data_IF_735796762566
#
_entry.id   IF_735796762566
#
_cell.length_a   1.000
_cell.length_b   1.000
_cell.length_c   1.000
_cell.angle_alpha   90.00
_cell.angle_beta   90.00
_cell.angle_gamma   90.00
#
_symmetry.space_group_name_H-M   'P 1'
#
loop_
_entity.id
_entity.type
_entity.pdbx_description
1 polymer ?
#
# COMPACT_ATOMS: atom_id res chain seq x y z
N UNK A 1 0.54 -46.45 16.62
CA UNK A 1 0.22 -44.71 16.48
C UNK A 1 0.98 -44.80 15.46
N UNK A 2 0.22 -43.91 14.58
CA UNK A 2 0.58 -43.46 13.19
C UNK A 2 1.66 -42.44 13.29
N UNK A 3 2.83 -41.84 12.88
CA UNK A 3 3.25 -40.66 13.10
C UNK A 3 2.92 -39.66 12.36
N UNK A 4 2.23 -38.82 12.60
CA UNK A 4 1.66 -37.56 11.69
C UNK A 4 3.25 -36.84 11.51
N UNK A 5 3.36 -37.12 9.75
CA UNK A 5 4.62 -36.57 9.51
C UNK A 5 4.10 -35.39 8.88
N UNK A 6 4.23 -34.15 9.62
CA UNK A 6 3.78 -32.82 9.54
C UNK A 6 4.75 -32.88 7.89
N UNK A 7 4.44 -32.46 6.45
CA UNK A 7 4.97 -32.25 5.87
C UNK A 7 5.40 -30.71 5.80
N UNK A 8 7.04 -30.08 5.86
CA UNK A 8 6.95 -28.63 6.21
C UNK A 8 6.64 -28.22 5.05
N UNK A 9 5.45 -27.47 5.51
CA UNK A 9 4.79 -26.44 4.44
C UNK A 9 5.45 -25.37 3.96
N UNK A 10 5.80 -25.06 2.94
CA UNK A 10 6.56 -23.61 2.59
C UNK A 10 5.79 -22.48 3.15
N UNK A 11 5.00 -22.48 3.88
CA UNK A 11 4.89 -21.50 4.57
C UNK A 11 5.60 -21.39 6.17
N UNK A 12 6.50 -22.28 6.73
CA UNK A 12 7.14 -22.48 7.46
C UNK A 12 8.47 -22.01 7.73
N UNK A 13 8.91 -21.94 6.10
CA UNK A 13 9.94 -20.87 5.81
C UNK A 13 10.12 -19.79 5.74
N UNK A 14 8.93 -18.52 5.98
CA UNK A 14 8.31 -17.33 5.90
C UNK A 14 8.44 -16.85 7.02
N UNK A 15 9.46 -17.64 8.39
CA UNK A 15 8.77 -17.14 9.80
C UNK A 15 9.83 -16.12 10.02
N UNK A 16 10.58 -15.94 9.06
CA UNK A 16 11.64 -14.23 9.83
C UNK A 16 11.18 -13.65 8.85
N UNK A 17 10.33 -12.59 9.48
CA UNK A 17 9.95 -11.00 9.01
C UNK A 17 11.45 -10.57 8.60
N UNK A 18 11.66 -10.28 7.20
CA UNK A 18 12.62 -9.65 6.73
C UNK A 18 12.19 -7.76 7.17
N UNK A 19 13.54 -7.34 7.60
CA UNK A 19 13.04 -5.50 8.42
C UNK A 19 12.55 -5.49 6.93
N UNK A 20 12.24 -4.93 5.79
CA UNK A 20 11.67 -4.75 5.10
C UNK A 20 9.76 -4.91 5.31
N UNK A 21 9.54 -6.36 5.62
CA UNK A 21 8.26 -6.68 6.08
C UNK A 21 7.66 -6.25 7.63
N UNK A 22 8.52 -6.06 8.27
CA UNK A 22 8.18 -5.72 9.94
C UNK A 22 8.14 -3.98 9.29
N UNK A 23 8.76 -3.39 8.59
CA UNK A 23 8.59 -1.63 8.19
C UNK A 23 6.88 -1.77 7.62
N UNK A 24 7.17 -2.59 6.62
CA UNK A 24 5.74 -2.66 5.82
C UNK A 24 4.50 -2.67 6.61
N UNK A 25 4.76 -3.38 8.00
CA UNK A 25 3.71 -4.11 9.00
C UNK A 25 3.64 -3.02 9.70
N UNK A 26 4.54 -1.70 10.06
CA UNK A 26 4.35 -0.99 11.15
C UNK A 26 3.93 0.42 10.50
N UNK A 27 2.58 0.86 10.62
CA UNK A 27 2.23 2.06 10.19
C UNK A 27 2.74 3.71 10.28
N UNK A 28 3.58 3.56 11.77
CA UNK A 28 3.81 4.69 11.59
C UNK A 28 5.37 4.73 11.38
N UNK A 29 5.77 3.72 11.03
CA UNK A 29 7.29 3.86 10.42
C UNK A 29 7.43 4.24 9.07
N UNK A 30 6.39 3.43 8.23
CA UNK A 30 6.16 3.34 6.93
C UNK A 30 5.77 4.77 6.55
N UNK A 31 5.35 5.17 7.06
CA UNK A 31 4.31 6.82 7.28
C UNK A 31 5.08 8.29 7.46
N UNK A 32 6.04 7.76 8.88
CA UNK A 32 7.28 8.77 8.90
C UNK A 32 8.30 8.70 7.69
N UNK A 33 8.95 7.44 7.28
CA UNK A 33 9.97 7.73 6.37
C UNK A 33 9.88 8.16 4.91
N UNK A 34 8.37 7.60 4.31
CA UNK A 34 7.93 8.08 3.31
C UNK A 34 7.43 9.58 3.29
N UNK A 35 7.52 10.09 4.17
CA UNK A 35 6.79 11.52 4.50
C UNK A 35 8.80 12.56 4.54
N UNK A 36 9.40 11.76 5.42
CA UNK A 36 10.54 12.60 5.18
C UNK A 36 11.56 12.48 4.08
N UNK A 37 11.22 11.46 3.24
CA UNK A 37 11.77 10.63 1.88
C UNK A 37 11.71 12.01 1.24
N UNK A 38 10.22 12.09 1.06
CA UNK A 38 9.11 13.06 -0.05
C UNK A 38 9.50 14.74 0.18
N UNK A 39 9.94 14.88 1.58
CA UNK A 39 10.30 16.53 1.61
C UNK A 39 11.72 16.85 1.52
N UNK A 40 12.55 15.21 1.75
CA UNK A 40 13.99 15.45 1.74
C UNK A 40 14.13 16.00 -0.21
N UNK A 41 13.68 15.02 -0.40
CA UNK A 41 13.25 15.00 -2.19
C UNK A 41 13.23 15.91 -2.71
N UNK A 42 11.50 16.72 -1.97
CA UNK A 42 11.08 17.97 -2.53
C UNK A 42 11.90 19.07 -2.68
N UNK A 43 12.88 19.01 -1.16
CA UNK A 43 13.64 20.17 -0.77
C UNK A 43 15.15 20.61 -1.72
N UNK A 44 15.50 19.00 -2.38
CA UNK A 44 16.76 18.79 -2.96
C UNK A 44 16.70 19.04 -4.23
N UNK A 45 14.94 18.67 -4.92
CA UNK A 45 14.75 18.85 -6.48
C UNK A 45 14.12 20.55 -6.44
N UNK A 46 14.02 21.29 -5.47
CA UNK A 46 13.80 22.49 -5.86
C UNK A 46 14.78 23.49 -5.63
N UNK A 47 15.93 22.75 -4.77
CA UNK A 47 17.40 23.68 -4.71
C UNK A 47 18.32 23.33 -5.73
N UNK A 48 18.54 22.35 -6.43
CA UNK A 48 19.50 21.82 -7.85
C UNK A 48 18.20 21.91 -9.19
N UNK A 49 17.41 22.20 -8.80
CA UNK A 49 16.72 22.42 -9.85
C UNK A 49 16.30 23.08 -10.81
N UNK A 50 15.95 23.26 -11.88
CA UNK A 50 15.42 24.34 -13.01
C UNK A 50 13.90 24.96 -12.40
N UNK A 51 13.71 25.47 -11.60
CA UNK A 51 12.79 26.06 -10.91
C UNK A 51 11.55 26.58 -12.04
N UNK A 52 12.35 27.33 -13.24
CA UNK A 52 11.65 27.97 -14.58
C UNK A 52 10.98 26.82 -15.25
N UNK A 53 11.28 25.81 -15.29
CA UNK A 53 10.66 24.49 -15.94
C UNK A 53 9.61 24.31 -15.60
N UNK A 54 8.67 24.46 -16.00
CA UNK A 54 7.24 23.47 -15.94
C UNK A 54 7.24 22.28 -15.53
N UNK A 55 7.49 21.86 -16.13
CA UNK A 55 8.02 20.16 -16.60
C UNK A 55 9.08 20.04 -15.63
N UNK A 56 9.34 20.21 -14.97
CA UNK A 56 10.48 19.91 -13.87
C UNK A 56 9.87 19.95 -12.62
N UNK A 57 9.11 20.63 -12.47
CA UNK A 57 8.48 20.88 -11.16
C UNK A 57 6.92 20.06 -11.26
N UNK A 58 6.43 20.11 -12.42
CA UNK A 58 5.54 18.79 -12.78
C UNK A 58 6.30 17.33 -12.46
N UNK A 59 6.94 17.25 -13.27
CA UNK A 59 7.73 15.69 -12.83
C UNK A 59 8.12 15.66 -11.42
N UNK A 60 8.88 16.17 -10.95
CA UNK A 60 8.91 16.27 -9.55
C UNK A 60 8.01 16.06 -8.52
N UNK A 61 7.52 16.80 -8.67
CA UNK A 61 5.49 16.46 -7.78
C UNK A 61 5.29 15.13 -8.36
N UNK A 62 4.83 14.45 -9.29
CA UNK A 62 4.57 13.28 -9.89
C UNK A 62 5.25 12.22 -9.14
N UNK A 63 6.71 12.51 -9.19
CA UNK A 63 7.31 11.46 -9.00
C UNK A 63 7.08 11.29 -7.39
N UNK A 64 7.30 12.56 -6.37
CA UNK A 64 6.79 12.56 -5.36
C UNK A 64 5.48 11.32 -4.57
N UNK A 65 4.08 12.08 -5.45
CA UNK A 65 2.88 11.30 -5.74
C UNK A 65 2.97 10.26 -6.16
N UNK A 66 3.87 9.44 -7.17
CA UNK A 66 3.51 7.78 -7.13
C UNK A 66 4.38 7.38 -5.85
N UNK A 67 5.49 8.20 -5.37
CA UNK A 67 6.00 7.15 -4.65
C UNK A 67 5.42 7.03 -3.06
N UNK A 68 4.56 8.15 -2.84
CA UNK A 68 3.47 8.19 -1.93
C UNK A 68 2.49 6.81 -2.11
N UNK A 69 1.50 7.12 -3.03
CA UNK A 69 0.61 6.06 -3.17
C UNK A 69 1.42 4.58 -3.40
N UNK A 70 2.43 4.56 -3.97
CA UNK A 70 3.16 3.37 -3.74
C UNK A 70 3.45 2.85 -2.26
N UNK A 71 3.60 3.51 -1.49
CA UNK A 71 4.28 2.91 -0.33
C UNK A 71 2.71 2.95 0.25
N UNK A 72 1.87 3.78 0.17
CA UNK A 72 0.53 3.64 1.12
C UNK A 72 -0.22 1.98 -0.11
N UNK A 73 -0.05 2.10 -0.97
CA UNK A 73 -0.69 0.51 -1.67
C UNK A 73 0.31 -0.49 -1.10
N UNK A 74 1.32 -0.88 -0.80
CA UNK A 74 1.87 -1.87 -0.56
C UNK A 74 1.79 -1.63 1.22
N UNK A 75 1.51 -0.57 1.78
CA UNK A 75 0.67 -0.80 3.21
C UNK A 75 -0.62 -1.20 3.41
N UNK A 76 -1.75 -0.95 2.59
CA UNK A 76 -3.07 -1.45 2.61
C UNK A 76 -3.29 -2.63 2.07
N UNK A 77 -2.00 -3.31 1.41
CA UNK A 77 -1.85 -4.61 0.45
C UNK A 77 -1.65 -5.60 1.36
N UNK A 78 -1.11 -5.67 2.40
CA UNK A 78 -0.99 -6.21 3.66
C UNK A 78 -2.44 -6.60 4.41
N UNK A 79 -3.11 -5.64 4.39
CA UNK A 79 -3.98 -5.84 5.66
C UNK A 79 -5.94 -5.82 4.76
N UNK A 80 -6.94 -6.42 5.40
CA UNK A 80 -8.13 -6.69 4.80
C UNK A 80 -8.94 -5.44 4.85
N UNK A 81 -9.89 -5.18 3.86
CA UNK A 81 -10.49 -3.29 3.59
C UNK A 81 -11.20 -2.96 3.94
N UNK A 82 -12.11 -4.00 4.95
CA UNK A 82 -12.45 -3.11 6.40
C UNK A 82 -11.06 -2.07 7.67
N UNK A 83 -10.12 -2.93 7.31
CA UNK A 83 -9.04 -2.02 8.17
C UNK A 83 -8.21 -0.81 7.09
N UNK A 84 -8.91 -0.40 6.01
CA UNK A 84 -8.16 0.33 5.09
C UNK A 84 -9.25 1.55 5.72
N UNK A 85 -10.92 1.73 6.13
CA UNK A 85 -11.36 2.99 6.26
C UNK A 85 -10.49 3.55 7.35
N UNK A 86 -9.90 3.46 8.52
CA UNK A 86 -9.05 3.85 9.41
C UNK A 86 -7.51 4.16 9.36
N UNK A 87 -6.88 3.07 8.13
CA UNK A 87 -5.58 2.87 8.26
C UNK A 87 -5.04 4.01 7.14
N UNK A 88 -5.65 4.42 6.20
CA UNK A 88 -5.49 5.12 5.11
C UNK A 88 -5.39 6.83 5.55
N UNK A 89 -6.54 7.36 6.05
CA UNK A 89 -6.73 8.48 6.85
C UNK A 89 -5.28 8.44 8.28
N UNK A 90 -5.46 7.62 8.95
CA UNK A 90 -3.90 7.47 9.83
C UNK A 90 -2.85 7.01 9.32
N UNK A 91 -2.76 6.55 8.14
CA UNK A 91 -1.21 6.68 7.23
C UNK A 91 -1.25 8.53 6.44
N UNK A 92 -1.91 9.04 6.49
CA UNK A 92 -1.98 10.13 5.84
C UNK A 92 -1.75 11.40 6.61
N UNK A 93 -2.07 10.92 8.38
CA UNK A 93 -1.98 12.02 9.63
C UNK A 93 -0.27 11.93 9.94
N UNK A 94 -0.23 10.51 9.92
CA UNK A 94 0.94 10.37 10.52
C UNK A 94 2.41 11.36 9.27
N UNK A 95 2.15 11.09 8.07
CA UNK A 95 2.99 11.50 6.83
C UNK A 95 2.98 12.46 6.91
N UNK A 96 1.35 13.34 7.03
CA UNK A 96 1.88 14.74 6.98
C UNK A 96 2.36 15.82 8.40
N UNK A 97 1.75 14.61 9.67
CA UNK A 97 2.76 14.79 10.87
C UNK A 97 4.01 15.22 10.73
N UNK A 98 4.53 14.10 9.75
CA UNK A 98 6.44 14.15 9.52
C UNK A 98 7.12 15.05 8.80
N UNK A 99 6.19 15.68 7.53
CA UNK A 99 5.79 16.87 7.04
C UNK A 99 5.73 18.07 7.67
N UNK A 100 5.08 18.11 8.66
CA UNK A 100 4.87 19.33 9.30
C UNK A 100 6.26 19.60 10.27
N UNK A 101 6.39 18.39 11.15
CA UNK A 101 7.59 18.68 11.65
C UNK A 101 8.79 18.74 11.03
N UNK A 102 9.03 18.32 9.68
CA UNK A 102 10.44 18.48 8.82
C UNK A 102 10.07 20.17 8.24
N UNK A 103 8.99 20.69 8.40
CA UNK A 103 8.69 21.82 8.11
C UNK A 103 9.28 22.74 9.06
N UNK A 104 8.20 22.02 9.96
CA UNK A 104 8.76 23.37 11.72
C UNK A 104 10.75 23.46 11.63
N UNK A 105 11.48 22.24 11.45
CA UNK A 105 12.47 22.31 11.75
C UNK A 105 13.32 23.22 10.73
N UNK A 106 13.01 23.23 9.89
CA UNK A 106 13.70 23.55 8.74
C UNK A 106 13.03 25.38 8.61
N UNK A 107 12.03 25.83 8.96
CA UNK A 107 11.95 27.39 9.41
C UNK A 107 12.36 27.70 10.46
N UNK A 108 12.37 26.93 11.16
CA UNK A 108 13.51 26.97 12.59
C UNK A 108 15.27 27.19 12.66
N UNK A 109 15.25 26.69 11.48
CA UNK A 109 17.08 27.03 10.72
C UNK A 109 16.66 28.21 9.48
N UNK A 110 16.08 28.97 9.78
CA UNK A 110 15.54 29.84 8.09
C UNK A 110 16.30 29.40 6.68
N UNK A 111 15.69 27.92 6.44
CA UNK A 111 16.05 27.41 5.39
C UNK A 111 15.13 27.03 4.41
N UNK A 112 13.66 27.65 5.14
CA UNK A 112 12.71 27.12 4.08
C UNK A 112 11.96 28.53 3.41
N UNK A 113 12.08 28.33 2.24
CA UNK A 113 11.18 29.27 1.52
C UNK A 113 9.95 29.02 1.16
N UNK A 114 8.89 29.58 1.24
CA UNK A 114 7.51 30.06 0.82
C UNK A 114 6.75 30.75 -0.16
N UNK A 115 7.58 29.93 -1.53
CA UNK A 115 7.45 30.89 -2.60
C UNK A 115 8.45 32.06 -2.75
N UNK A 116 8.22 33.28 -2.49
CA UNK A 116 9.03 34.50 -3.17
C UNK A 116 9.15 34.99 -1.61
N UNK A 117 8.92 34.16 -0.59
CA UNK A 117 9.36 35.00 1.01
C UNK A 117 9.63 33.54 1.57
N UNK A 118 10.64 34.31 2.61
CA UNK A 118 10.93 33.18 3.94
C UNK A 118 10.03 32.75 5.13
N UNK A 119 9.40 31.25 5.32
CA UNK A 119 8.64 31.64 5.68
C UNK A 119 8.74 31.72 7.12
N UNK A 120 7.81 32.44 7.77
CA UNK A 120 8.00 32.57 9.40
C UNK A 120 6.93 31.80 10.50
N UNK A 121 7.54 31.45 11.55
CA UNK A 121 6.60 30.94 12.17
C UNK A 121 5.31 31.27 12.62
N UNK A 122 4.90 32.54 12.67
CA UNK A 122 3.53 32.54 12.26
C UNK A 122 2.44 31.80 11.42
N UNK A 123 3.51 31.53 10.26
CA UNK A 123 2.75 30.85 8.75
C UNK A 123 2.44 29.08 9.10
N UNK A 124 2.70 28.86 10.32
CA UNK A 124 3.00 27.16 10.43
C UNK A 124 1.60 26.47 10.57
N UNK A 125 0.80 27.44 11.15
CA UNK A 125 -0.54 26.64 11.21
C UNK A 125 -1.56 26.41 10.25
N UNK A 126 -1.69 27.81 8.90
CA UNK A 126 -2.32 27.41 7.68
C UNK A 126 -1.19 26.63 6.87
N UNK A 127 0.30 26.62 6.91
CA UNK A 127 0.83 25.76 6.27
C UNK A 127 0.40 24.19 6.62
N UNK A 128 0.28 23.50 7.94
CA UNK A 128 0.42 22.59 8.25
C UNK A 128 -1.35 21.97 8.33
N UNK A 129 -2.24 22.73 7.98
CA UNK A 129 -3.95 22.25 8.12
C UNK A 129 -3.78 22.04 6.25
N UNK A 130 -3.14 23.17 5.52
CA UNK A 130 -3.36 22.58 4.33
C UNK A 130 -2.69 21.81 3.97
N UNK A 131 -1.60 21.31 3.94
CA UNK A 131 -1.02 19.95 3.70
C UNK A 131 -1.86 19.16 4.63
N UNK A 132 -2.04 18.49 5.56
CA UNK A 132 -3.26 17.70 6.11
C UNK A 132 -4.24 17.75 5.78
N UNK A 133 -5.10 18.54 5.13
CA UNK A 133 -6.41 18.56 4.19
C UNK A 133 -6.31 18.08 2.89
N UNK A 134 -4.97 18.07 1.79
CA UNK A 134 -4.67 18.39 0.65
C UNK A 134 -4.52 16.58 0.65
N UNK A 135 -3.61 16.09 1.76
CA UNK A 135 -3.21 14.59 1.83
C UNK A 135 -4.15 14.01 2.25
N UNK A 136 -5.16 14.22 2.85
CA UNK A 136 -6.27 13.59 3.49
C UNK A 136 -6.85 13.27 2.24
N UNK A 137 -7.07 14.09 1.72
CA UNK A 137 -7.82 14.15 0.50
C UNK A 137 -7.69 12.78 -1.03
N UNK A 138 -5.91 13.33 -0.95
CA UNK A 138 -5.50 12.60 -1.91
C UNK A 138 -4.91 11.24 -1.66
N UNK A 139 -5.00 10.75 -0.31
CA UNK A 139 -4.90 9.30 -0.08
C UNK A 139 -6.09 8.42 0.35
N UNK A 140 -7.36 9.52 0.94
CA UNK A 140 -8.27 9.05 1.00
C UNK A 140 -8.96 8.16 -0.64
N UNK A 141 -9.16 9.09 -1.30
CA UNK A 141 -9.59 9.29 -2.92
C UNK A 141 -8.44 8.48 -3.42
N UNK A 142 -7.55 8.16 -3.24
CA UNK A 142 -6.49 6.79 -3.97
C UNK A 142 -6.51 5.52 -3.02
N UNK A 143 -7.25 5.69 -1.67
CA UNK A 143 -7.84 4.33 -1.23
C UNK A 143 -8.60 4.01 -1.21
N UNK A 144 -9.71 4.49 -1.66
CA UNK A 144 -11.21 4.33 -2.38
C UNK A 144 -10.94 3.87 -3.50
N UNK A 145 -10.15 4.03 -4.66
CA UNK A 145 -10.21 4.13 -5.85
C UNK A 145 -9.31 2.46 -5.65
N UNK A 146 -8.19 1.98 -5.07
CA UNK A 146 -7.79 1.29 -4.82
C UNK A 146 -8.57 0.19 -4.29
N UNK A 147 -9.52 0.85 -3.23
CA UNK A 147 -10.59 -0.61 -2.92
C UNK A 147 -11.38 -1.31 -3.79
N UNK A 148 -11.90 0.01 -4.94
CA UNK A 148 -12.46 -0.50 -5.65
C UNK A 148 -12.05 -1.40 -6.93
N UNK A 149 -10.54 -0.91 -7.09
CA UNK A 149 -10.13 -2.11 -8.25
C UNK A 149 -9.95 -3.37 -7.35
N UNK A 150 -9.14 -3.70 -6.26
CA UNK A 150 -8.95 -5.05 -5.63
C UNK A 150 -10.26 -5.48 -5.30
N UNK A 151 -11.43 -4.93 -5.05
CA UNK A 151 -12.67 -5.42 -5.09
C UNK A 151 -13.59 -5.98 -5.67
N UNK A 152 -13.04 -5.28 -7.51
CA UNK A 152 -13.64 -6.04 -8.70
C UNK A 152 -12.09 -7.35 -8.89
N UNK A 153 -11.33 -7.02 -8.75
CA UNK A 153 -10.32 -8.06 -9.13
C UNK A 153 -10.91 -9.78 -8.31
N UNK A 154 -10.74 -9.44 -6.70
CA UNK A 154 -11.42 -10.52 -6.02
C UNK A 154 -12.80 -10.92 -6.51
N UNK A 155 -13.96 -10.07 -6.99
CA UNK A 155 -14.70 -11.02 -7.33
C UNK A 155 -14.65 -11.54 -8.33
N UNK A 156 -14.13 -11.24 -9.56
CA UNK A 156 -13.70 -12.00 -10.66
C UNK A 156 -12.80 -13.37 -10.31
N UNK A 157 -11.91 -13.37 -9.78
CA UNK A 157 -11.39 -14.44 -9.12
C UNK A 157 -12.48 -15.76 -8.43
N UNK A 158 -13.03 -14.61 -7.76
CA UNK A 158 -13.95 -15.71 -7.07
C UNK A 158 -15.29 -15.95 -8.06
N UNK A 159 -15.62 -15.52 -9.08
CA UNK A 159 -16.26 -16.39 -10.01
C UNK A 159 -15.72 -17.39 -11.04
N UNK A 160 -14.39 -17.09 -11.23
CA UNK A 160 -13.49 -17.89 -12.10
C UNK A 160 -13.74 -19.34 -10.94
N UNK A 161 -13.30 -18.74 -9.76
CA UNK A 161 -12.86 -20.41 -9.05
C UNK A 161 -14.03 -21.21 -8.87
N UNK A 162 -15.26 -20.70 -9.10
CA UNK A 162 -16.28 -20.99 -9.02
C UNK A 162 -16.58 -22.13 -9.73
N UNK A 163 -16.48 -21.07 -11.03
CA UNK A 163 -16.64 -22.00 -12.32
C UNK A 163 -15.84 -23.18 -12.61
N UNK A 164 -14.40 -23.22 -12.31
CA UNK A 164 -13.22 -24.33 -11.64
C UNK A 164 -14.22 -25.19 -11.31
N UNK A 165 -14.46 -25.43 -9.95
CA UNK A 165 -15.16 -26.32 -9.03
C UNK A 165 -16.35 -26.92 -9.67
N UNK A 166 -17.08 -26.46 -10.43
CA UNK A 166 -18.50 -26.65 -10.90
C UNK A 166 -17.88 -27.84 -12.23
N UNK A 167 -17.04 -27.38 -12.59
CA UNK A 167 -16.88 -28.24 -14.18
C UNK A 167 -15.81 -29.70 -13.47
N UNK A 168 -14.78 -29.71 -12.60
CA UNK A 168 -14.45 -30.45 -11.93
C UNK A 168 -15.49 -31.33 -11.19
N UNK A 169 -16.11 -30.85 -10.77
CA UNK A 169 -17.56 -31.99 -10.02
C UNK A 169 -18.30 -32.75 -11.07
N UNK A 170 -18.30 -31.78 -12.31
CA UNK A 170 -19.17 -32.07 -13.67
C UNK A 170 -19.09 -33.38 -14.24
N UNK A 171 -17.07 -33.09 -14.16
CA UNK A 171 -16.59 -34.42 -14.62
C UNK A 171 -15.78 -35.20 -14.24
N UNK A 172 -16.10 -35.50 -13.06
CA UNK A 172 -16.15 -36.52 -11.45
C UNK A 172 -17.11 -37.54 -11.61
N UNK A 173 -18.37 -36.39 -11.58
CA UNK A 173 -19.69 -37.27 -11.83
C UNK A 173 -19.91 -38.19 -12.96
N UNK A 174 -19.35 -37.49 -14.00
CA UNK A 174 -19.81 -38.37 -15.62
C UNK A 174 -18.73 -39.20 -15.63
N UNK A 175 -17.28 -39.27 -14.84
CA UNK A 175 -16.82 -40.91 -14.91
C UNK A 175 -17.26 -41.80 -14.06
N UNK A 176 -17.26 -41.32 -13.14
CA UNK A 176 -18.03 -42.68 -11.85
C UNK A 176 -19.35 -42.79 -12.84
N UNK A 177 -19.96 -42.32 -13.55
CA UNK A 177 -21.43 -42.97 -14.23
C UNK A 177 -21.09 -43.75 -15.30
N UNK A 178 -19.75 -43.49 -15.36
CA UNK A 178 -18.97 -44.03 -16.94
C UNK A 178 -18.39 -45.46 -16.92
N UNK A 179 -17.78 -45.21 -15.42
CA UNK A 179 -17.29 -46.52 -14.66
C UNK A 179 -18.47 -47.53 -14.20
N UNK A 180 -18.13 -48.71 -14.85
CA UNK A 180 -19.69 -50.10 -14.39
C UNK A 180 -19.12 -50.77 -13.42
N UNK A 181 -19.82 -51.27 -12.55
CA UNK A 181 -19.33 -51.64 -10.91
C UNK A 181 -18.62 -53.14 -11.06
N UNK A 182 -18.34 -53.55 -12.47
CA UNK A 182 -18.15 -55.28 -12.63
C UNK A 182 -16.66 -54.86 -12.76
N UNK A 183 -15.74 -54.09 -12.07
CA UNK A 183 -14.25 -54.31 -11.92
C UNK A 183 -13.93 -54.67 -10.87
N UNK A 184 -14.64 -54.89 -9.83
CA UNK A 184 -14.17 -55.39 -8.28
C UNK A 184 -14.28 -56.89 -7.99
N UNK A 185 -14.84 -57.73 -9.00
CA UNK A 185 -14.87 -59.31 -8.58
C UNK A 185 -13.74 -59.66 -9.71
N UNK A 186 -12.27 -59.91 -9.28
CA UNK A 186 -11.42 -60.26 -10.34
C UNK A 186 -9.85 -60.37 -9.70
N UNK A 187 -9.85 -60.40 -8.58
CA UNK A 187 -8.65 -60.76 -7.52
C UNK A 187 -8.82 -61.46 -6.66
N UNK A 188 -9.13 -62.67 -6.60
CA UNK A 188 -9.11 -64.19 -5.53
C UNK A 188 -7.60 -64.51 -5.56
#
# INVERSE_FOLDING_TARGET
MADFIERPSIASRIETPHPLRRLALSLPQMALVTGIVIRLWRSYTLTHGSSDSWAWVGGTFLVGVCLLFLMCAIHLANYSLRHWIWRAPLFAILESGAEILVSLALTRMNLEPLGAEMAELSDWLPTATRIIFWRLLGVGAFAGVLAIVVSVVRRLILVAEDRSHTARAVHRASTEQLTPPDTQEGAK
#
